data_IF_455398128453
#
_entry.id   IF_455398128453
#
_cell.length_a   1.000
_cell.length_b   1.000
_cell.length_c   1.000
_cell.angle_alpha   90.00
_cell.angle_beta   90.00
_cell.angle_gamma   90.00
#
_symmetry.space_group_name_H-M   'P 1'
#
loop_
_entity.id
_entity.type
_entity.pdbx_description
1 polymer ?
#
# COMPACT_ATOMS: atom_id res chain seq x y z
N UNK A 1 -17.75 -23.12 -48.22
CA UNK A 1 -17.54 -21.67 -47.75
C UNK A 1 -17.77 -21.14 -46.57
N UNK A 2 -19.18 -21.95 -46.18
CA UNK A 2 -19.60 -21.10 -45.07
C UNK A 2 -18.76 -21.70 -44.07
N UNK A 3 -18.55 -23.09 -43.90
CA UNK A 3 -17.43 -23.24 -42.74
C UNK A 3 -16.22 -21.96 -42.60
N UNK A 4 -15.47 -21.97 -43.61
CA UNK A 4 -14.57 -21.03 -43.45
C UNK A 4 -14.58 -19.95 -43.27
N UNK A 5 -15.33 -19.52 -43.20
CA UNK A 5 -16.30 -18.03 -43.26
C UNK A 5 -16.32 -18.12 -41.56
N UNK A 6 -16.87 -19.23 -41.28
CA UNK A 6 -17.41 -19.35 -39.91
C UNK A 6 -15.84 -19.28 -38.64
N UNK A 7 -14.84 -19.97 -39.13
CA UNK A 7 -13.67 -20.10 -38.62
C UNK A 7 -13.07 -18.88 -38.65
N UNK A 8 -13.10 -18.16 -39.91
CA UNK A 8 -12.25 -16.84 -40.32
C UNK A 8 -12.84 -15.64 -39.22
N UNK A 9 -14.45 -15.67 -38.90
CA UNK A 9 -14.91 -14.56 -38.26
C UNK A 9 -14.42 -15.00 -36.47
N UNK A 10 -14.32 -16.19 -36.26
CA UNK A 10 -13.90 -16.55 -34.62
C UNK A 10 -12.32 -16.20 -34.26
N UNK A 11 -11.79 -16.43 -35.29
CA UNK A 11 -9.96 -16.09 -35.36
C UNK A 11 -10.14 -14.43 -35.40
N UNK A 12 -10.49 -13.70 -35.60
CA UNK A 12 -10.62 -12.32 -35.87
C UNK A 12 -11.97 -11.37 -34.24
N UNK A 13 -12.29 -12.90 -33.60
CA UNK A 13 -12.52 -12.51 -32.03
C UNK A 13 -11.37 -12.97 -31.04
N UNK A 14 -10.05 -12.94 -30.93
CA UNK A 14 -9.54 -13.05 -30.49
C UNK A 14 -9.57 -11.12 -30.08
N UNK A 15 -10.36 -11.22 -29.17
CA UNK A 15 -9.98 -9.72 -28.45
C UNK A 15 -8.90 -9.83 -27.52
N UNK A 16 -7.84 -9.06 -28.20
CA UNK A 16 -6.53 -8.83 -27.18
C UNK A 16 -7.18 -8.55 -25.80
N UNK A 17 -7.78 -8.95 -25.00
CA UNK A 17 -7.71 -8.77 -23.45
C UNK A 17 -6.23 -8.06 -23.38
N UNK A 18 -5.74 -6.39 -23.77
CA UNK A 18 -4.79 -5.45 -23.19
C UNK A 18 -5.59 -5.46 -21.49
N UNK A 19 -4.89 -6.17 -20.88
CA UNK A 19 -4.93 -5.87 -19.42
C UNK A 19 -3.69 -4.21 -19.42
N UNK A 20 -4.92 -3.18 -18.92
CA UNK A 20 -4.21 -1.92 -18.60
C UNK A 20 -3.20 -1.79 -17.46
N UNK A 21 -1.58 -1.66 -18.14
CA UNK A 21 -0.32 -1.59 -17.58
C UNK A 21 -0.79 -0.17 -16.80
N UNK A 22 0.15 -0.58 -15.66
CA UNK A 22 0.60 1.26 -14.93
C UNK A 22 0.25 0.69 -14.12
N UNK A 23 1.45 1.66 -13.19
CA UNK A 23 0.70 2.93 -11.94
C UNK A 23 0.88 4.26 -12.36
N UNK A 24 -0.22 4.46 -12.43
CA UNK A 24 -0.77 6.61 -12.70
C UNK A 24 -0.72 7.20 -11.58
N UNK A 25 0.29 7.76 -11.77
CA UNK A 25 0.50 9.00 -10.63
C UNK A 25 -1.02 10.04 -10.74
N UNK A 26 -1.16 10.17 -9.47
CA UNK A 26 -2.18 11.48 -9.15
C UNK A 26 -2.04 12.54 -10.29
N UNK A 27 -1.20 13.40 -9.89
CA UNK A 27 -1.15 14.60 -10.63
C UNK A 27 -0.91 14.40 -12.21
N UNK A 28 -0.67 13.34 -12.75
CA UNK A 28 -0.57 13.08 -14.45
C UNK A 28 -2.16 12.55 -14.72
N UNK A 29 -2.60 11.70 -13.88
CA UNK A 29 -4.21 11.52 -14.22
C UNK A 29 -5.11 12.65 -15.34
N UNK A 30 -5.09 14.01 -14.72
CA UNK A 30 -6.07 14.37 -16.00
C UNK A 30 -4.75 15.09 -16.90
N UNK A 31 -3.68 14.91 -16.96
CA UNK A 31 -2.95 14.92 -18.31
C UNK A 31 -2.85 13.45 -19.72
N UNK A 32 -2.12 12.56 -18.86
CA UNK A 32 -1.82 11.72 -19.46
C UNK A 32 -2.93 10.45 -19.40
N UNK A 33 -3.68 10.32 -18.89
CA UNK A 33 -4.61 9.33 -18.31
C UNK A 33 -5.73 9.46 -18.48
N UNK A 34 -6.48 10.53 -18.60
CA UNK A 34 -8.17 10.69 -18.27
C UNK A 34 -8.68 10.16 -19.36
N UNK A 35 -8.06 10.25 -20.41
CA UNK A 35 -8.93 9.29 -22.08
C UNK A 35 -9.35 8.06 -21.77
N UNK A 36 -8.06 7.33 -21.38
CA UNK A 36 -8.33 6.19 -20.77
C UNK A 36 -8.99 5.14 -19.85
N UNK A 37 -9.25 6.65 -18.57
CA UNK A 37 -9.76 6.34 -17.97
C UNK A 37 -11.00 6.23 -18.29
N UNK A 38 -11.58 7.43 -19.26
CA UNK A 38 -13.26 7.74 -19.62
C UNK A 38 -13.35 6.21 -20.87
N UNK A 39 -12.26 5.72 -21.31
CA UNK A 39 -12.73 4.74 -22.52
C UNK A 39 -13.14 3.32 -21.86
N UNK A 40 -12.14 3.36 -20.49
CA UNK A 40 -12.47 2.38 -19.50
C UNK A 40 -13.93 2.21 -18.65
N UNK A 41 -14.40 3.57 -18.91
CA UNK A 41 -15.76 3.59 -17.93
C UNK A 41 -16.04 4.70 -16.79
N UNK A 42 -14.64 5.74 -17.14
CA UNK A 42 -15.23 6.12 -15.94
C UNK A 42 -15.50 7.45 -15.94
N UNK A 43 -16.97 7.20 -14.81
CA UNK A 43 -18.15 8.77 -15.28
C UNK A 43 -18.08 9.67 -14.86
N UNK A 44 -16.93 9.40 -13.58
CA UNK A 44 -16.81 10.43 -12.62
C UNK A 44 -15.80 11.87 -13.06
N UNK A 45 -16.20 13.39 -12.67
CA UNK A 45 -14.78 13.96 -13.38
C UNK A 45 -13.50 14.15 -12.44
N UNK A 46 -12.52 13.70 -13.22
CA UNK A 46 -11.19 13.77 -12.42
C UNK A 46 -10.49 14.45 -11.66
N UNK A 47 -11.31 15.58 -11.51
CA UNK A 47 -11.13 16.12 -10.21
C UNK A 47 -11.66 15.43 -9.04
N UNK A 48 -12.65 14.59 -9.18
CA UNK A 48 -13.26 13.80 -7.85
C UNK A 48 -11.85 13.04 -7.53
N UNK A 49 -11.43 12.05 -8.33
CA UNK A 49 -10.30 10.97 -7.96
C UNK A 49 -9.63 12.05 -7.64
N UNK A 50 -8.76 12.62 -7.85
CA UNK A 50 -7.59 14.07 -7.64
C UNK A 50 -8.08 15.40 -7.56
N UNK A 51 -7.53 15.89 -6.92
CA UNK A 51 -7.82 17.23 -7.04
C UNK A 51 -6.17 17.98 -6.21
N UNK A 52 -5.39 18.61 -7.20
CA UNK A 52 -4.31 19.23 -6.31
C UNK A 52 -4.26 20.38 -5.72
N UNK A 53 -5.78 20.92 -5.85
CA UNK A 53 -6.40 22.46 -4.74
C UNK A 53 -7.61 22.26 -4.35
N UNK A 54 -7.85 20.57 -3.90
CA UNK A 54 -9.16 20.79 -3.45
C UNK A 54 -9.67 19.12 -2.45
N UNK A 55 -10.72 18.85 -2.40
CA UNK A 55 -10.94 17.78 -1.78
C UNK A 55 -10.97 16.63 -2.99
N UNK A 56 -10.32 15.50 -2.81
CA UNK A 56 -10.87 14.96 -3.69
C UNK A 56 -11.04 13.44 -2.94
N UNK A 57 -10.99 12.06 -3.83
CA UNK A 57 -11.11 10.57 -3.08
C UNK A 57 -9.85 10.73 -2.54
N UNK A 58 -8.66 10.73 -3.04
CA UNK A 58 -7.14 10.65 -2.42
C UNK A 58 -7.04 11.31 -0.93
N UNK A 59 -8.24 12.42 -0.31
CA UNK A 59 -8.08 12.76 0.70
C UNK A 59 -8.25 11.95 1.78
N UNK A 60 -8.95 11.20 0.96
CA UNK A 60 -9.89 9.59 2.54
C UNK A 60 -8.72 8.27 2.33
N UNK A 61 -7.67 8.14 1.64
CA UNK A 61 -6.70 7.15 1.36
C UNK A 61 -5.38 7.71 1.73
N UNK A 62 -5.49 6.34 2.79
CA UNK A 62 -4.23 7.16 3.95
C UNK A 62 -3.30 5.76 3.82
N UNK A 63 -1.63 6.42 3.92
CA UNK A 63 -0.36 5.37 4.36
C UNK A 63 -0.78 4.97 5.79
N UNK A 64 -0.82 3.39 5.94
CA UNK A 64 -0.95 2.53 7.15
C UNK A 64 0.08 2.00 7.26
N UNK A 65 0.71 2.33 8.76
CA UNK A 65 1.43 1.51 9.31
C UNK A 65 3.26 1.74 8.23
N UNK A 66 3.56 2.12 7.43
CA UNK A 66 4.15 2.41 6.81
C UNK A 66 4.23 1.66 5.39
N UNK A 67 3.61 0.84 5.10
CA UNK A 67 4.01 -0.40 4.08
C UNK A 67 2.34 -0.63 3.49
N UNK A 68 1.55 -0.02 4.17
CA UNK A 68 0.21 -0.35 3.65
C UNK A 68 -0.69 0.62 3.01
N UNK A 69 -1.75 0.48 1.95
CA UNK A 69 -2.64 1.19 2.42
C UNK A 69 -4.14 1.05 3.07
N UNK A 70 -4.61 2.45 3.63
CA UNK A 70 -5.53 2.24 4.16
C UNK A 70 -6.96 3.32 3.86
N UNK A 71 -8.07 2.99 3.79
CA UNK A 71 -9.23 4.33 3.36
C UNK A 71 -10.38 4.47 4.56
N UNK A 72 -10.13 5.51 4.66
CA UNK A 72 -11.39 6.29 5.38
C UNK A 72 -12.48 6.18 5.49
N UNK A 73 -13.57 5.29 5.87
CA UNK A 73 -14.87 4.93 5.44
C UNK A 73 -15.87 5.33 6.22
N UNK A 74 -15.40 6.41 7.58
CA UNK A 74 -16.99 7.18 8.02
C UNK A 74 -16.16 8.50 8.68
N UNK A 75 -16.87 9.27 8.81
CA UNK A 75 -16.97 11.20 8.90
C UNK A 75 -15.83 11.07 10.82
N UNK A 76 -15.61 9.80 11.35
CA UNK A 76 -14.96 10.19 12.96
C UNK A 76 -13.83 9.06 12.42
N UNK A 77 -12.94 8.60 11.72
CA UNK A 77 -11.85 8.64 11.26
C UNK A 77 -11.93 6.91 11.38
N UNK A 78 -12.65 6.14 11.07
CA UNK A 78 -12.91 4.86 11.12
C UNK A 78 -12.08 4.54 9.88
N UNK A 79 -10.93 3.69 9.85
CA UNK A 79 -10.21 3.08 8.65
C UNK A 79 -10.38 1.99 8.29
N UNK A 80 -10.34 1.24 7.22
CA UNK A 80 -10.67 -0.06 6.83
C UNK A 80 -9.43 -0.28 5.87
N UNK A 81 -8.40 -1.76 6.31
CA UNK A 81 -7.31 -2.01 5.56
C UNK A 81 -7.39 -3.60 5.73
N UNK A 82 -6.09 -4.03 5.21
CA UNK A 82 -6.22 -5.49 5.28
C UNK A 82 -5.55 -5.94 6.65
N UNK A 83 -6.39 -6.81 6.78
CA UNK A 83 -5.81 -7.99 7.90
C UNK A 83 -4.34 -8.62 8.06
N UNK A 84 -3.40 -8.95 7.06
CA UNK A 84 -2.21 -8.96 6.99
C UNK A 84 -1.81 -7.31 7.57
N UNK A 85 -2.64 -6.16 7.01
CA UNK A 85 -1.38 -4.86 7.61
C UNK A 85 -1.94 -4.83 8.98
N UNK A 86 -2.96 -5.02 9.94
CA UNK A 86 -3.30 -5.00 10.96
C UNK A 86 -2.20 -6.08 11.95
N UNK A 87 -1.75 -7.10 11.02
CA UNK A 87 -1.53 -8.43 11.97
C UNK A 87 -0.76 -7.98 13.00
N UNK A 88 0.25 -7.23 12.54
CA UNK A 88 1.37 -6.61 14.29
C UNK A 88 0.81 -6.74 15.39
N UNK A 89 -0.41 -5.44 14.90
CA UNK A 89 -1.38 -4.53 15.96
C UNK A 89 -2.33 -5.65 16.78
N UNK A 90 -2.68 -6.98 16.17
CA UNK A 90 -3.55 -8.15 16.13
C UNK A 90 -2.34 -8.65 17.12
N UNK A 91 -1.04 -8.96 17.22
CA UNK A 91 -0.27 -9.44 17.86
C UNK A 91 -0.07 -8.93 19.14
N UNK A 92 0.31 -7.72 18.96
CA UNK A 92 0.58 -7.32 20.47
C UNK A 92 -0.27 -7.52 21.22
N UNK A 93 -1.78 -7.44 20.97
CA UNK A 93 -2.65 -7.55 22.22
C UNK A 93 -3.28 -8.96 22.07
N UNK A 94 -2.49 -9.76 21.72
CA UNK A 94 -2.53 -11.13 22.32
C UNK A 94 -1.85 -11.64 23.05
N UNK A 95 -2.55 -12.65 23.50
CA UNK A 95 -1.60 -13.66 24.65
C UNK A 95 -2.22 -15.15 25.08
N UNK A 96 -2.21 -15.91 25.44
CA UNK A 96 -2.31 -17.11 25.83
C UNK A 96 -3.56 -17.45 25.97
N UNK A 97 -4.22 -16.70 26.94
CA UNK A 97 -5.45 -16.42 27.51
C UNK A 97 -6.64 -15.04 26.56
N UNK A 98 -5.86 -14.33 25.70
CA UNK A 98 -6.73 -13.66 24.48
C UNK A 98 -5.77 -13.98 23.47
N UNK A 99 -6.40 -14.79 23.06
CA UNK A 99 -5.31 -15.01 21.77
C UNK A 99 -6.28 -14.53 20.40
N UNK A 100 -6.39 -12.61 20.24
CA UNK A 100 -7.00 -12.29 19.07
C UNK A 100 -6.62 -12.44 17.76
N UNK A 101 -5.27 -13.24 17.69
CA UNK A 101 -5.10 -13.84 15.86
C UNK A 101 -5.59 -15.09 15.71
N UNK A 102 -6.44 -15.50 16.82
CA UNK A 102 -6.83 -17.13 16.32
C UNK A 102 -8.50 -16.56 16.56
N UNK A 103 -8.94 -15.85 17.61
CA UNK A 103 -10.81 -15.59 18.06
C UNK A 103 -11.42 -14.26 17.47
N UNK A 104 -9.97 -13.51 16.94
CA UNK A 104 -10.70 -12.56 16.17
C UNK A 104 -11.01 -11.35 17.24
N UNK A 105 -10.91 -10.04 17.13
CA UNK A 105 -11.69 -8.89 18.20
C UNK A 105 -12.23 -7.85 17.44
N UNK A 106 -13.52 -7.43 18.30
CA UNK A 106 -14.34 -6.45 18.23
C UNK A 106 -14.84 -5.27 19.11
N UNK A 107 -14.66 -4.03 19.19
CA UNK A 107 -14.62 -3.29 19.97
C UNK A 107 -16.50 -2.89 19.55
N UNK A 108 -17.17 -3.06 21.00
CA UNK A 108 -18.38 -3.10 21.18
C UNK A 108 -19.02 -1.42 21.09
N UNK A 109 -17.45 -0.93 21.80
CA UNK A 109 -18.39 0.98 22.20
C UNK A 109 -16.64 1.36 22.24
N UNK A 110 -16.46 3.15 21.90
CA UNK A 110 -15.39 3.45 21.55
C UNK A 110 -13.89 3.48 22.93
N UNK A 111 -14.77 3.24 24.30
CA UNK A 111 -13.96 2.90 25.04
C UNK A 111 -12.84 1.17 25.18
N UNK A 112 -13.32 0.61 24.23
CA UNK A 112 -13.13 -0.88 24.10
C UNK A 112 -12.17 -1.01 22.54
N UNK A 113 -12.08 0.47 22.34
CA UNK A 113 -11.25 0.51 20.89
C UNK A 113 -9.87 0.03 21.50
N UNK A 114 -9.11 -0.37 20.92
CA UNK A 114 -7.63 -0.84 21.81
C UNK A 114 -6.43 0.28 21.22
N UNK A 115 -5.51 0.78 22.29
CA UNK A 115 -4.87 1.75 21.57
C UNK A 115 -3.23 1.07 20.97
N UNK A 116 -2.98 1.30 19.99
CA UNK A 116 -1.86 0.68 19.02
C UNK A 116 -0.33 0.81 18.89
N UNK A 117 0.01 1.35 20.23
CA UNK A 117 1.45 2.43 20.39
C UNK A 117 2.36 1.82 19.08
N UNK A 118 3.19 2.84 18.21
CA UNK A 118 3.63 2.83 17.02
C UNK A 118 3.10 2.74 15.80
N UNK A 119 2.04 2.62 15.50
CA UNK A 119 1.57 2.76 14.17
C UNK A 119 1.18 3.89 14.36
N UNK A 120 1.11 4.32 12.92
CA UNK A 120 1.12 5.58 12.43
C UNK A 120 0.26 5.56 10.84
N UNK A 121 -0.77 6.70 10.55
CA UNK A 121 -1.29 6.64 9.64
C UNK A 121 -1.03 8.34 9.47
N UNK A 122 -0.77 8.16 8.07
CA UNK A 122 -0.42 9.18 7.42
C UNK A 122 -1.07 10.07 6.16
N UNK A 123 -1.74 10.71 5.91
CA UNK A 123 -2.61 11.47 4.70
C UNK A 123 -1.18 12.28 4.24
N UNK A 124 -1.66 12.03 2.34
CA UNK A 124 -1.04 13.46 1.61
C UNK A 124 -1.60 14.42 1.89
N UNK A 125 -1.35 15.58 2.06
CA UNK A 125 -2.23 16.64 2.06
C UNK A 125 -1.71 17.64 0.83
N UNK A 126 -0.22 17.06 -0.03
CA UNK A 126 -0.46 17.82 -0.68
C UNK A 126 0.81 17.08 -1.75
N UNK A 127 0.85 17.00 -3.34
CA UNK A 127 1.50 16.00 -4.24
C UNK A 127 2.03 17.77 -5.24
N UNK A 128 3.59 17.94 -5.00
CA UNK A 128 4.14 18.92 -5.91
C UNK A 128 4.82 18.46 -6.91
N UNK A 129 5.21 18.58 -8.53
CA UNK A 129 6.14 18.58 -9.04
C UNK A 129 6.92 19.63 -8.95
N UNK A 130 8.26 19.07 -8.05
CA UNK A 130 9.38 19.99 -7.94
C UNK A 130 10.52 19.78 -8.92
N UNK A 131 9.99 19.77 -10.35
CA UNK A 131 11.32 18.71 -11.01
C UNK A 131 12.10 20.39 -11.57
N UNK A 132 11.83 21.03 -11.85
CA UNK A 132 12.56 21.79 -12.33
C UNK A 132 13.24 22.88 -11.16
N UNK A 133 12.63 22.54 -9.75
CA UNK A 133 13.33 23.57 -8.37
C UNK A 133 14.61 22.31 -8.28
N UNK A 134 14.19 21.27 -8.26
CA UNK A 134 15.52 20.27 -8.35
C UNK A 134 16.83 20.18 -9.11
N UNK A 135 16.29 20.10 -10.43
CA UNK A 135 17.09 20.35 -11.42
C UNK A 135 18.11 21.79 -11.50
N UNK A 136 17.42 22.90 -10.97
CA UNK A 136 18.17 24.09 -10.38
C UNK A 136 19.47 23.65 -9.64
N UNK A 137 18.54 23.05 -8.17
CA UNK A 137 19.87 22.62 -7.16
C UNK A 137 20.62 21.52 -7.22
N UNK A 138 20.01 20.65 -7.93
CA UNK A 138 21.53 19.99 -9.04
C UNK A 138 22.18 20.86 -9.79
N UNK A 139 22.06 21.36 -10.37
CA UNK A 139 23.14 22.62 -11.40
C UNK A 139 24.25 23.39 -10.36
N UNK A 140 23.55 23.84 -8.99
CA UNK A 140 24.42 24.92 -8.27
C UNK A 140 24.72 24.32 -7.29
N UNK A 141 24.87 22.82 -6.64
CA UNK A 141 25.25 21.99 -5.80
C UNK A 141 25.96 21.25 -6.31
N UNK A 142 27.41 21.03 -5.71
CA UNK A 142 28.51 20.09 -6.18
C UNK A 142 28.26 18.63 -5.96
N UNK A 143 27.94 17.90 -7.28
CA UNK A 143 28.32 16.58 -6.99
C UNK A 143 29.16 15.44 -7.46
N UNK A 144 30.53 15.66 -7.33
CA UNK A 144 31.63 15.30 -7.95
C UNK A 144 31.29 13.37 -8.18
N UNK A 145 30.43 12.64 -7.99
CA UNK A 145 29.65 11.16 -7.94
C UNK A 145 29.01 11.28 -8.92
N UNK A 146 28.01 12.52 -9.41
CA UNK A 146 27.17 12.19 -10.25
C UNK A 146 25.61 11.44 -9.67
N UNK A 147 25.38 11.47 -8.48
CA UNK A 147 24.63 10.06 -7.14
C UNK A 147 23.42 11.25 -7.02
N UNK A 148 23.33 12.61 -6.61
CA UNK A 148 22.44 13.38 -6.00
C UNK A 148 21.13 13.45 -6.48
N UNK A 149 21.03 13.21 -7.86
CA UNK A 149 19.28 13.16 -8.74
C UNK A 149 18.54 12.22 -8.28
N UNK A 150 19.59 10.90 -7.53
CA UNK A 150 18.66 9.86 -7.09
C UNK A 150 18.52 9.80 -5.46
N UNK A 151 19.74 10.47 -4.92
CA UNK A 151 20.15 10.74 -3.01
C UNK A 151 18.96 10.78 -2.58
N UNK A 152 18.50 9.57 -1.56
CA UNK A 152 17.43 10.09 -0.73
C UNK A 152 17.98 11.45 0.15
N UNK A 153 19.17 11.07 1.02
CA UNK A 153 19.71 12.53 1.51
C UNK A 153 20.06 14.17 0.61
N UNK A 154 20.17 13.67 -0.21
CA UNK A 154 20.39 15.06 -0.92
C UNK A 154 18.64 15.70 -1.46
N UNK A 155 17.80 15.01 -1.71
CA UNK A 155 16.71 15.09 -1.70
C UNK A 155 15.90 15.12 -0.55
N UNK A 156 15.59 14.95 0.44
CA UNK A 156 15.46 15.95 1.81
C UNK A 156 15.50 17.07 2.14
N UNK A 157 17.18 16.71 2.11
CA UNK A 157 17.51 18.44 2.00
C UNK A 157 16.89 19.42 0.70
N UNK A 158 16.87 18.91 -0.42
CA UNK A 158 16.33 20.16 -1.25
C UNK A 158 14.77 20.07 -0.68
N UNK A 159 14.35 19.62 -0.58
CA UNK A 159 12.68 19.37 -0.03
C UNK A 159 12.14 20.34 1.13
N UNK A 160 13.30 20.32 2.21
CA UNK A 160 13.96 21.51 3.26
C UNK A 160 13.65 23.01 2.66
N UNK A 161 15.00 22.99 1.83
CA UNK A 161 14.92 24.16 0.91
C UNK A 161 13.43 24.64 0.46
N UNK A 162 12.89 23.82 -0.75
CA UNK A 162 11.65 23.89 -1.07
C UNK A 162 10.87 24.48 -0.13
N UNK A 163 10.42 24.08 0.71
CA UNK A 163 9.54 23.91 1.68
C UNK A 163 9.48 25.40 2.09
N UNK A 164 10.61 25.81 2.82
CA UNK A 164 11.06 27.00 3.16
C UNK A 164 10.96 28.06 2.16
N UNK A 165 11.78 27.53 0.54
CA UNK A 165 11.10 28.94 -0.02
C UNK A 165 9.77 29.39 -0.44
N UNK A 166 8.42 28.00 0.09
CA UNK A 166 7.02 28.34 -0.46
C UNK A 166 6.00 28.58 0.42
N UNK A 167 7.02 28.72 1.71
CA UNK A 167 6.32 28.52 3.13
C UNK A 167 5.24 27.87 3.42
N UNK A 168 5.62 26.58 3.18
CA UNK A 168 4.89 25.47 3.43
C UNK A 168 5.36 25.22 5.34
N UNK A 169 4.02 25.26 5.43
CA UNK A 169 3.66 24.72 7.18
C UNK A 169 4.44 23.96 7.56
N UNK A 170 5.45 24.30 8.15
CA UNK A 170 6.03 22.46 9.03
C UNK A 170 5.43 22.44 10.79
N UNK A 171 5.02 21.68 10.77
CA UNK A 171 4.59 21.16 12.17
C UNK A 171 5.05 19.86 12.60
N UNK A 172 5.29 19.74 13.91
CA UNK A 172 6.13 18.37 14.38
C UNK A 172 5.19 16.69 14.03
N UNK A 173 4.11 17.31 13.19
CA UNK A 173 3.21 16.04 12.55
C UNK A 173 3.40 16.00 11.16
N UNK A 174 4.23 16.80 10.59
CA UNK A 174 4.53 16.94 9.10
C UNK A 174 5.67 16.90 8.63
N UNK A 175 5.50 15.71 7.69
CA UNK A 175 6.45 14.97 6.92
C UNK A 175 6.83 15.32 5.35
N UNK A 176 7.95 15.96 4.95
CA UNK A 176 8.23 16.07 3.73
C UNK A 176 8.84 14.69 3.09
N UNK A 177 8.79 14.57 1.75
CA UNK A 177 9.09 13.08 1.18
C UNK A 177 9.42 13.63 -0.17
N UNK A 178 10.88 13.89 -0.37
CA UNK A 178 11.05 14.05 -2.17
C UNK A 178 11.21 12.97 -2.86
N UNK A 179 10.64 12.76 -3.81
CA UNK A 179 11.07 11.70 -4.69
C UNK A 179 11.05 11.85 -5.64
N UNK A 180 12.57 10.86 -6.42
CA UNK A 180 13.16 10.68 -8.03
C UNK A 180 11.44 9.22 -8.43
N UNK A 181 11.10 10.35 -9.39
CA UNK A 181 10.71 8.97 -10.72
C UNK A 181 11.34 9.10 -11.68
N UNK A 182 10.79 7.78 -12.55
CA UNK A 182 11.49 8.06 -13.83
C UNK A 182 12.62 7.61 -14.32
N UNK A 183 13.68 7.11 -13.44
CA UNK A 183 14.57 7.52 -13.31
C UNK A 183 15.57 8.91 -12.55
N UNK A 184 14.57 9.63 -12.39
CA UNK A 184 15.37 11.20 -12.07
C UNK A 184 14.92 12.62 -12.92
N UNK A 185 13.54 11.54 -13.54
CA UNK A 185 13.50 12.54 -15.17
C UNK A 185 12.53 13.48 -14.44
N UNK A 186 11.51 13.08 -13.58
CA UNK A 186 10.65 14.00 -12.45
C UNK A 186 10.27 13.84 -11.34
N UNK A 187 10.49 14.94 -10.39
CA UNK A 187 10.64 15.04 -8.98
C UNK A 187 9.27 15.40 -8.43
N UNK A 188 8.63 14.88 -7.27
CA UNK A 188 7.35 14.80 -6.74
C UNK A 188 7.63 15.51 -5.01
N UNK A 189 7.48 16.18 -4.43
CA UNK A 189 7.43 16.53 -3.59
C UNK A 189 6.02 16.38 -2.53
N UNK A 190 6.03 15.00 -1.52
CA UNK A 190 4.31 14.65 -0.81
C UNK A 190 4.97 15.87 0.59
N UNK A 191 3.98 16.04 0.51
CA UNK A 191 3.53 17.17 1.84
C UNK A 191 2.45 16.10 2.91
N UNK A 192 2.79 15.62 3.73
CA UNK A 192 2.15 14.77 4.84
C UNK A 192 2.06 15.42 5.89
N UNK A 193 0.65 14.61 6.88
CA UNK A 193 -0.02 14.97 7.64
C UNK A 193 0.18 13.36 8.58
N UNK A 194 1.43 13.26 9.88
CA UNK A 194 1.31 11.67 10.56
C UNK A 194 0.16 12.17 11.79
N UNK A 195 -0.38 10.79 12.02
CA UNK A 195 -1.35 10.84 13.34
C UNK A 195 -0.85 9.45 13.61
N UNK A 196 -0.54 9.46 15.20
CA UNK A 196 0.39 8.55 16.23
C UNK A 196 -0.97 8.11 17.08
N UNK A 197 -2.10 8.64 17.56
CA UNK A 197 -2.76 7.79 18.16
C UNK A 197 -4.37 7.13 17.32
N UNK A 198 -3.59 5.91 16.45
CA UNK A 198 -4.73 4.80 16.06
C UNK A 198 -4.69 3.66 16.98
N UNK A 199 -6.08 3.41 17.16
CA UNK A 199 -6.91 2.32 17.82
C UNK A 199 -7.51 1.03 17.09
N UNK A 200 -7.13 -0.24 17.69
CA UNK A 200 -7.65 -1.51 16.95
C UNK A 200 -9.18 -1.39 17.24
N UNK A 201 -10.40 -0.99 16.50
CA UNK A 201 -11.65 -0.95 16.45
C UNK A 201 -12.16 -2.74 16.06
N UNK A 202 -11.61 -3.40 14.93
CA UNK A 202 -11.77 -4.75 14.91
C UNK A 202 -11.22 -5.69 13.80
N UNK A 203 -10.79 -6.68 13.97
CA UNK A 203 -10.48 -7.96 12.91
C UNK A 203 -11.29 -8.91 12.99
N UNK A 204 -11.37 -9.92 11.58
CA UNK A 204 -11.63 -11.02 11.90
C UNK A 204 -10.69 -11.88 12.10
N UNK A 205 -10.78 -13.10 13.10
CA UNK A 205 -10.31 -14.42 13.28
C UNK A 205 -9.24 -15.17 11.77
N UNK A 206 -8.32 -15.61 12.35
CA UNK A 206 -7.26 -15.97 11.30
C UNK A 206 -7.62 -16.52 10.42
N UNK A 207 -8.82 -17.70 10.69
CA UNK A 207 -9.74 -18.32 9.57
C UNK A 207 -10.14 -17.57 8.77
N UNK A 208 -10.85 -16.11 9.31
CA UNK A 208 -11.56 -15.28 7.45
C UNK A 208 -10.36 -14.31 7.55
N UNK A 209 -9.47 -13.63 8.34
CA UNK A 209 -8.57 -12.80 7.97
C UNK A 209 -7.30 -13.44 7.02
N UNK A 210 -6.73 -14.66 7.40
CA UNK A 210 -5.69 -15.40 6.72
C UNK A 210 -6.25 -16.69 6.09
N UNK A 211 -7.53 -16.48 5.84
CA UNK A 211 -8.19 -18.04 5.12
C UNK A 211 -6.96 -18.34 3.88
N UNK A 212 -6.66 -19.74 3.80
CA UNK A 212 -5.63 -20.33 3.11
C UNK A 212 -4.32 -20.32 3.72
N UNK A 213 -4.11 -19.20 4.43
CA UNK A 213 -2.61 -19.33 5.10
C UNK A 213 -1.86 -19.04 3.88
N UNK A 214 -0.60 -19.73 4.29
CA UNK A 214 0.69 -19.73 3.37
C UNK A 214 0.08 -20.43 2.06
N UNK A 215 -0.95 -21.66 2.18
CA UNK A 215 -0.75 -22.12 0.88
C UNK A 215 -1.61 -21.56 -0.23
N UNK A 216 -2.37 -20.44 0.26
CA UNK A 216 -2.86 -19.58 -0.84
C UNK A 216 -2.09 -18.42 -1.14
N UNK A 217 -1.54 -18.50 -0.53
CA UNK A 217 -0.56 -16.44 -0.62
C UNK A 217 0.01 -16.85 -2.18
N UNK A 218 0.19 -15.75 -2.91
CA UNK A 218 0.39 -15.35 -4.07
C UNK A 218 -0.75 -16.80 -4.97
N UNK A 219 -1.12 -17.46 -5.02
CA UNK A 219 -2.08 -18.07 -5.71
C UNK A 219 -3.03 -17.22 -6.08
N UNK A 220 -4.07 -18.14 -6.91
CA UNK A 220 -5.43 -18.02 -7.47
C UNK A 220 -6.38 -19.02 -7.70
N UNK A 221 -7.61 -19.21 -7.21
CA UNK A 221 -8.43 -18.06 -6.61
C UNK A 221 -8.35 -18.01 -5.20
N UNK A 222 -8.75 -16.67 -4.63
CA UNK A 222 -8.51 -16.64 -3.18
C UNK A 222 -9.96 -16.08 -2.44
N UNK A 223 -10.05 -16.62 -1.31
CA UNK A 223 -10.94 -16.73 -0.38
C UNK A 223 -11.09 -15.94 0.78
N UNK A 224 -10.06 -15.43 0.77
CA UNK A 224 -9.39 -14.48 2.45
C UNK A 224 -10.24 -13.40 2.41
N UNK A 225 -11.10 -13.48 3.25
CA UNK A 225 -11.28 -12.54 3.86
C UNK A 225 -10.33 -11.29 4.96
N UNK A 226 -9.57 -10.56 3.89
CA UNK A 226 -8.22 -10.44 4.36
C UNK A 226 -9.07 -8.28 4.72
N UNK A 227 -8.90 -8.27 5.90
CA UNK A 227 -9.69 -6.97 6.64
C UNK A 227 -9.28 -6.85 7.67
N UNK A 228 -9.03 -5.39 7.89
CA UNK A 228 -9.08 -5.33 9.51
C UNK A 228 -9.48 -3.50 10.05
N UNK A 229 -10.45 -3.42 11.10
CA UNK A 229 -10.50 -1.96 11.29
C UNK A 229 -9.42 -1.06 12.52
N UNK A 230 -9.12 0.18 12.05
CA UNK A 230 -9.28 0.80 13.14
C UNK A 230 -9.85 2.44 12.72
N UNK A 231 -8.94 3.24 14.13
CA UNK A 231 -10.06 4.17 14.05
C UNK A 231 -8.54 5.52 14.37
N UNK A 232 -8.48 6.62 14.02
CA UNK A 232 -7.72 7.74 13.75
C UNK A 232 -8.58 8.52 15.15
N UNK A 233 -7.63 8.74 16.02
CA UNK A 233 -7.93 9.69 17.18
C UNK A 233 -6.99 10.83 16.98
N UNK A 234 -7.23 12.26 17.39
CA UNK A 234 -6.21 13.29 17.65
C UNK A 234 -6.81 14.06 18.50
N UNK A 235 -6.28 15.12 19.25
CA UNK A 235 -6.57 15.88 19.95
C UNK A 235 -8.14 17.08 19.54
N UNK A 236 -8.95 17.27 20.54
CA UNK A 236 -10.10 18.07 20.65
C UNK A 236 -10.00 19.09 19.64
N UNK A 237 -9.04 19.32 19.15
CA UNK A 237 -9.08 20.58 17.85
C UNK A 237 -8.60 19.79 16.53
N UNK A 238 -8.68 18.61 16.62
CA UNK A 238 -8.58 17.89 15.28
C UNK A 238 -6.80 17.56 14.94
N UNK A 239 -5.96 18.12 15.58
CA UNK A 239 -4.73 17.67 15.62
C UNK A 239 -4.51 16.69 15.98
N UNK A 240 -2.94 16.30 15.37
CA UNK A 240 -2.31 15.48 15.19
C UNK A 240 -1.74 15.43 16.86
N UNK A 241 -1.80 14.06 17.41
CA UNK A 241 -1.51 13.76 19.27
C UNK A 241 -0.85 12.73 19.04
N UNK A 242 0.22 12.58 20.28
CA UNK A 242 0.43 10.99 20.81
C UNK A 242 -1.01 11.06 21.36
N UNK A 243 -0.71 9.17 21.97
CA UNK A 243 -2.14 8.57 22.67
C UNK A 243 -2.19 9.61 23.94
N UNK A 244 -3.75 10.05 24.23
CA UNK A 244 -4.23 10.43 25.17
C UNK A 244 -5.49 9.86 25.90
N UNK A 245 -6.06 9.65 26.28
CA UNK A 245 -7.39 9.07 27.15
C UNK A 245 -8.33 10.40 26.55
N UNK A 246 -8.08 11.41 26.60
CA UNK A 246 -8.87 12.96 26.15
C UNK A 246 -8.80 13.16 24.76
N UNK A 247 -8.13 12.32 23.90
CA UNK A 247 -8.43 12.57 22.89
C UNK A 247 -9.30 12.09 21.95
N UNK A 248 -9.70 12.53 21.22
CA UNK A 248 -11.12 12.11 20.24
C UNK A 248 -11.05 11.29 18.69
N UNK A 249 -11.75 10.89 18.62
CA UNK A 249 -12.17 10.31 17.18
C UNK A 249 -12.23 11.60 16.02
N UNK A 250 -11.20 11.42 14.91
CA UNK A 250 -10.78 12.30 14.38
C UNK A 250 -11.94 12.43 13.04
N UNK A 251 -12.04 14.11 12.96
CA UNK A 251 -13.12 14.55 12.14
C UNK A 251 -12.76 14.98 10.84
N UNK A 252 -12.75 13.45 9.76
CA UNK A 252 -12.12 13.85 9.03
C UNK A 252 -12.97 14.82 7.25
N UNK A 253 -12.73 15.20 6.43
CA UNK A 253 -13.25 16.17 5.74
C UNK A 253 -13.49 15.30 4.48
N UNK A 254 -12.72 14.04 4.20
CA UNK A 254 -13.16 13.11 3.22
C UNK A 254 -13.47 11.76 3.74
N UNK A 255 -14.26 10.65 3.37
CA UNK A 255 -14.10 9.38 3.28
C UNK A 255 -14.83 8.92 2.71
N UNK A 256 -15.03 6.91 2.13
CA UNK A 256 -15.04 6.69 1.18
C UNK A 256 -16.67 5.90 1.63
N UNK A 257 -17.65 5.87 0.81
CA UNK A 257 -18.60 5.65 1.07
C UNK A 257 -18.61 4.19 0.59
N UNK A 258 -19.12 3.25 1.20
CA UNK A 258 -19.21 1.48 0.86
C UNK A 258 -20.59 1.41 0.41
N UNK A 259 -20.38 0.97 -0.87
CA UNK A 259 -21.51 0.36 -1.94
C UNK A 259 -21.96 -0.92 -1.71
N UNK A 260 -23.06 -1.08 -1.60
CA UNK A 260 -23.70 -2.66 -1.35
C UNK A 260 -23.96 -3.01 -2.71
N UNK A 261 -24.27 -2.48 -3.31
CA UNK A 261 -24.87 -2.63 -4.82
C UNK A 261 -24.06 -3.89 -5.73
N UNK A 262 -22.85 -3.61 -4.99
CA UNK A 262 -21.61 -4.48 -5.75
C UNK A 262 -20.99 -4.01 -7.09
N UNK A 263 -20.57 -5.09 -8.63
CA UNK A 263 -20.05 -4.46 -9.77
C UNK A 263 -20.33 -5.63 -10.54
N UNK A 264 -20.54 -4.98 -11.66
CA UNK A 264 -21.04 -6.02 -12.66
C UNK A 264 -19.78 -5.77 -14.22
N UNK A 265 -19.72 -7.16 -14.78
CA UNK A 265 -18.79 -7.19 -15.82
C UNK A 265 -19.16 -5.93 -16.53
N UNK A 266 -18.10 -5.24 -17.08
CA UNK A 266 -17.69 -3.97 -17.77
C UNK A 266 -17.99 -2.79 -17.12
N UNK A 267 -18.10 -2.94 -15.44
CA UNK A 267 -17.67 -1.77 -14.98
C UNK A 267 -16.35 -1.06 -14.41
N UNK A 268 -16.75 0.12 -14.70
CA UNK A 268 -15.15 0.74 -14.55
C UNK A 268 -14.80 0.19 -13.07
N UNK A 269 -13.97 -0.16 -12.74
CA UNK A 269 -12.73 -0.33 -11.54
C UNK A 269 -11.75 0.19 -11.43
N UNK A 270 -10.89 1.04 -10.18
CA UNK A 270 -9.79 1.30 -10.13
C UNK A 270 -9.14 1.15 -8.19
N UNK A 271 -7.80 1.11 -8.44
CA UNK A 271 -7.39 0.68 -6.66
C UNK A 271 -6.56 1.70 -7.01
N UNK A 272 -6.58 1.96 -5.43
CA UNK A 272 -6.03 4.14 -5.08
C UNK A 272 -5.30 3.25 -4.19
N UNK A 273 -3.99 3.87 -3.89
CA UNK A 273 -2.88 3.69 -2.61
C UNK A 273 -1.52 3.72 -2.68
N UNK A 274 -1.19 2.90 -2.05
CA UNK A 274 0.64 3.17 -1.73
C UNK A 274 0.77 1.65 -2.12
N UNK A 275 1.54 1.62 -3.66
CA UNK A 275 1.85 0.53 -3.62
C UNK A 275 3.28 0.17 -3.45
N UNK A 276 3.75 -1.38 -3.32
CA UNK A 276 5.55 -1.46 -3.02
C UNK A 276 6.14 -1.45 -3.85
N UNK A 277 6.98 -2.09 -4.25
CA UNK A 277 7.92 -1.93 -5.43
C UNK A 277 7.66 -2.72 -6.89
N UNK A 278 7.44 -2.29 -8.20
CA UNK A 278 7.18 -3.41 -9.27
C UNK A 278 8.97 -3.07 -9.93
N UNK A 279 9.00 -3.79 -10.58
CA UNK A 279 10.43 -3.87 -11.68
C UNK A 279 10.12 -4.10 -13.22
N UNK A 280 9.36 -3.42 -13.50
CA UNK A 280 8.97 -3.38 -14.96
C UNK A 280 9.66 -3.23 -15.99
N UNK A 281 11.06 -2.39 -15.58
CA UNK A 281 11.66 -2.31 -17.01
C UNK A 281 13.25 -2.77 -16.92
N UNK A 282 12.72 -3.50 -16.28
CA UNK A 282 14.37 -4.98 -16.07
C UNK A 282 15.57 -5.53 -17.09
N UNK A 283 16.50 -5.07 -17.55
CA UNK A 283 16.73 -6.13 -18.75
C UNK A 283 17.26 -7.20 -17.84
N UNK A 284 17.40 -8.66 -18.91
CA UNK A 284 17.89 -9.56 -19.08
C UNK A 284 18.77 -10.25 -17.93
N UNK A 285 20.05 -9.42 -18.42
CA UNK A 285 21.00 -9.46 -16.71
C UNK A 285 20.04 -9.30 -15.35
N UNK A 286 19.50 -8.45 -15.47
CA UNK A 286 18.80 -8.15 -13.68
C UNK A 286 17.94 -9.08 -13.79
N UNK A 287 16.92 -9.78 -14.49
CA UNK A 287 16.11 -10.96 -14.45
C UNK A 287 16.98 -11.85 -14.18
N UNK A 288 18.07 -12.28 -14.52
CA UNK A 288 18.58 -13.42 -14.53
C UNK A 288 19.10 -13.41 -12.99
N UNK A 289 19.67 -12.12 -12.39
CA UNK A 289 20.29 -11.88 -11.17
C UNK A 289 19.03 -12.46 -10.24
N UNK A 290 18.04 -11.52 -10.54
CA UNK A 290 17.02 -12.09 -9.54
C UNK A 290 16.72 -13.48 -9.29
N UNK A 291 16.14 -14.77 -10.78
CA UNK A 291 16.04 -15.40 -10.76
C UNK A 291 17.09 -16.29 -9.89
N UNK A 292 18.32 -16.36 -9.87
CA UNK A 292 19.66 -17.20 -9.90
C UNK A 292 19.75 -16.96 -8.09
N UNK A 293 20.02 -15.62 -8.20
CA UNK A 293 20.60 -14.83 -6.60
C UNK A 293 19.74 -14.42 -5.93
N UNK A 294 19.23 -13.55 -6.21
CA UNK A 294 18.11 -12.91 -5.12
C UNK A 294 16.94 -13.47 -4.44
N UNK A 295 16.02 -14.26 -5.83
CA UNK A 295 14.86 -15.56 -5.11
C UNK A 295 15.68 -16.61 -4.61
N UNK A 296 16.67 -16.96 -5.25
CA UNK A 296 17.21 -18.17 -4.54
C UNK A 296 17.58 -18.11 -3.27
N UNK A 297 18.11 -17.51 -3.05
CA UNK A 297 18.59 -17.43 -1.43
C UNK A 297 17.29 -16.63 -1.05
N UNK A 298 16.32 -16.16 -0.75
CA UNK A 298 15.09 -16.05 -0.07
C UNK A 298 14.60 -17.67 -0.48
N UNK A 299 14.60 -18.17 -1.12
CA UNK A 299 13.78 -19.38 -1.13
C UNK A 299 14.60 -20.81 -0.02
N UNK A 300 16.18 -20.66 -0.39
CA UNK A 300 16.87 -21.32 0.35
C UNK A 300 16.75 -20.88 2.09
N UNK A 301 17.64 -19.64 2.81
CA UNK A 301 17.20 -18.96 3.55
C UNK A 301 16.37 -18.84 4.06
N UNK A 302 15.00 -18.28 3.99
CA UNK A 302 13.45 -18.34 4.60
C UNK A 302 13.22 -19.61 4.45
N UNK A 303 13.15 -20.59 3.33
CA UNK A 303 13.18 -21.86 3.62
C UNK A 303 13.30 -23.09 4.85
N UNK A 304 14.28 -22.36 5.13
CA UNK A 304 15.04 -23.08 6.39
C UNK A 304 14.74 -22.83 8.01
N UNK A 305 14.79 -21.25 7.67
CA UNK A 305 13.92 -20.38 8.74
C UNK A 305 12.79 -20.58 9.01
N UNK A 306 11.87 -21.08 8.19
CA UNK A 306 10.51 -20.91 8.30
C UNK A 306 10.11 -22.47 8.32
N UNK A 307 10.94 -23.37 8.34
CA UNK A 307 10.79 -25.18 9.18
C UNK A 307 10.98 -25.09 10.43
N UNK A 308 12.40 -24.32 11.28
CA UNK A 308 12.47 -24.08 11.99
C UNK A 308 11.07 -23.38 13.33
N UNK A 309 11.16 -22.23 12.79
CA UNK A 309 10.10 -21.26 13.12
C UNK A 309 8.88 -22.08 13.45
N UNK A 310 8.04 -22.96 12.23
CA UNK A 310 6.71 -23.41 12.20
C UNK A 310 6.98 -24.40 13.19
N UNK A 311 7.85 -25.18 13.42
CA UNK A 311 8.21 -26.46 14.43
C UNK A 311 8.00 -26.26 15.75
N UNK A 312 8.65 -24.88 16.14
CA UNK A 312 8.50 -24.57 17.75
C UNK A 312 7.35 -23.62 17.59
N UNK A 313 6.90 -22.77 17.19
CA UNK A 313 5.26 -22.46 17.01
C UNK A 313 4.01 -23.63 16.94
N UNK A 314 4.26 -24.67 16.63
CA UNK A 314 3.00 -25.88 16.90
C UNK A 314 3.26 -26.47 17.84
N UNK A 315 4.53 -26.26 19.00
CA UNK A 315 4.63 -26.95 20.30
C UNK A 315 4.03 -26.28 21.14
N UNK A 316 4.40 -24.73 20.91
CA UNK A 316 4.35 -24.20 22.22
C UNK A 316 2.83 -22.52 21.73
N UNK A 317 1.78 -21.99 22.10
CA UNK A 317 0.82 -21.17 22.07
C UNK A 317 1.52 -19.95 22.05
N UNK A 318 2.31 -19.96 23.26
CA UNK A 318 3.30 -18.65 23.36
C UNK A 318 4.24 -18.19 22.08
N UNK A 319 5.12 -19.02 22.17
CA UNK A 319 5.77 -19.17 20.61
C UNK A 319 5.23 -18.61 19.76
N UNK A 320 3.59 -19.56 19.44
CA UNK A 320 3.41 -19.40 18.12
C UNK A 320 2.90 -17.48 18.01
N UNK A 321 2.17 -17.23 18.81
CA UNK A 321 1.91 -15.81 19.41
C UNK A 321 2.77 -14.85 18.94
N UNK A 322 4.00 -15.07 19.36
CA UNK A 322 5.39 -13.98 19.78
C UNK A 322 6.03 -13.94 18.39
N UNK A 323 6.18 -14.85 17.18
CA UNK A 323 6.36 -15.25 16.01
C UNK A 323 5.27 -15.29 15.04
N UNK A 324 4.04 -14.84 15.11
CA UNK A 324 3.31 -14.95 13.91
C UNK A 324 3.68 -13.66 13.35
N UNK A 325 4.03 -12.55 13.19
CA UNK A 325 3.79 -11.63 12.46
C UNK A 325 4.91 -11.64 11.46
N UNK A 326 6.50 -12.02 12.50
CA UNK A 326 8.11 -12.26 11.86
C UNK A 326 7.90 -13.57 11.01
N UNK A 327 6.75 -14.72 11.25
CA UNK A 327 6.64 -16.08 10.37
C UNK A 327 6.10 -15.21 9.54
N UNK A 328 5.23 -14.88 9.46
CA UNK A 328 3.94 -14.49 7.99
C UNK A 328 4.99 -13.54 7.63
N UNK A 329 5.70 -12.50 7.53
CA UNK A 329 6.67 -11.60 6.68
C UNK A 329 7.10 -12.16 6.01
N UNK A 330 8.09 -13.45 6.86
CA UNK A 330 8.81 -13.98 6.34
C UNK A 330 8.60 -14.83 5.70
N UNK A 331 7.38 -15.91 5.47
CA UNK A 331 6.81 -16.58 4.56
C UNK A 331 6.51 -16.09 3.38
N UNK A 332 5.37 -14.55 3.92
CA UNK A 332 5.09 -13.68 2.22
C UNK A 332 6.51 -13.48 1.16
N UNK A 333 7.60 -13.31 1.53
CA UNK A 333 8.89 -13.34 0.94
C UNK A 333 9.02 -14.44 0.24
N UNK A 334 9.01 -15.34 0.92
CA UNK A 334 9.56 -17.01 0.52
C UNK A 334 8.92 -17.64 -0.52
N UNK A 335 7.37 -17.37 -0.41
CA UNK A 335 6.39 -17.36 -1.38
C UNK A 335 6.55 -16.78 -2.59
N UNK A 336 6.84 -15.33 -2.65
CA UNK A 336 6.63 -14.16 -3.72
C UNK A 336 7.94 -14.91 -4.17
N UNK A 337 9.06 -15.21 -3.50
CA UNK A 337 10.29 -15.60 -4.48
C UNK A 337 10.14 -17.21 -5.22
N UNK A 338 9.79 -18.36 -4.78
CA UNK A 338 9.28 -19.33 -5.42
C UNK A 338 8.17 -18.93 -6.74
N UNK A 339 6.99 -18.09 -6.34
CA UNK A 339 6.01 -17.97 -7.58
C UNK A 339 6.36 -17.15 -8.49
N UNK A 340 7.32 -16.07 -7.81
CA UNK A 340 8.16 -15.53 -9.54
C UNK A 340 9.04 -15.70 -10.08
N UNK A 341 9.60 -16.98 -9.42
CA UNK A 341 10.69 -18.19 -10.44
C UNK A 341 10.21 -19.11 -11.39
N UNK A 342 8.71 -19.33 -11.12
CA UNK A 342 7.92 -20.31 -11.62
C UNK A 342 7.17 -18.95 -12.70
N UNK A 343 6.50 -18.00 -12.29
CA UNK A 343 6.34 -17.16 -13.55
C UNK A 343 7.03 -16.98 -14.63
N UNK A 344 8.47 -16.65 -14.13
CA UNK A 344 9.36 -16.18 -15.46
C UNK A 344 9.64 -17.49 -15.91
N UNK A 345 9.62 -18.48 -15.43
CA UNK A 345 10.30 -19.89 -16.47
C UNK A 345 8.82 -20.12 -17.57
N UNK A 346 7.50 -20.08 -16.75
CA UNK A 346 6.62 -20.82 -17.60
C UNK A 346 6.33 -19.30 -18.91
N UNK A 347 6.44 -18.03 -18.13
CA UNK A 347 6.33 -16.75 -19.31
C UNK A 347 7.36 -16.70 -20.44
N UNK A 348 8.37 -17.81 -20.44
CA UNK A 348 9.25 -17.30 -20.90
C UNK A 348 10.41 -16.14 -21.04
N UNK A 349 10.34 -15.72 -19.77
CA UNK A 349 11.23 -14.27 -20.12
C UNK A 349 12.14 -14.13 -20.59
N UNK A 350 13.08 -15.31 -20.33
CA UNK A 350 14.24 -15.62 -20.47
C UNK A 350 14.70 -16.41 -21.60
#
# INVERSE_FOLDING_TARGET
MRKQILFAIFSLATLIIHADEGMWMLPDLKTQNEIAMRELGLEIPIEEVYNANGLSLKDAVVHFGGGCTGEVISSEGLVLTNHHCGYGAIQQHSNVEHDYLTEGFWAMNRDAELPTPGLKVTFIDRILDVTDYVNEQLKKDKDPEGTNYLSPTYLNKVAERFAKAENIEITPATKLELKAFYGGNKYYLFVKTVYSDIRMVGAPPSSIGKFGADTDNWMWPRHTGDFSLFRIYADKNGKPAEYSKDNVPLHVKKHLTISLAGVQEGDFTFVMGFPGRNWRYMISDEVEERMQTTNFIRQHVRGARQKVLMEQMLKDPAVRIHYASKYASSANYWKNAIGMNEGLVRLKVL
#
